data_IF_244517839579
#
_entry.id   IF_244517839579
#
_cell.length_a   1.000
_cell.length_b   1.000
_cell.length_c   1.000
_cell.angle_alpha   90.00
_cell.angle_beta   90.00
_cell.angle_gamma   90.00
#
_symmetry.space_group_name_H-M   'P 1'
#
loop_
_entity.id
_entity.type
_entity.pdbx_description
1 polymer ?
#
# COMPACT_ATOMS: atom_id res chain seq x y z
N UNK A 1 -26.17 -55.20 9.27
CA UNK A 1 -25.03 -55.61 8.40
C UNK A 1 -23.98 -54.77 9.14
N UNK A 2 -22.85 -55.34 10.34
CA UNK A 2 -22.04 -54.45 10.77
C UNK A 2 -21.11 -54.37 9.97
N UNK A 3 -20.34 -53.24 9.04
CA UNK A 3 -18.84 -53.52 8.70
C UNK A 3 -17.94 -53.43 9.49
N UNK A 4 -17.49 -54.76 9.94
CA UNK A 4 -16.36 -55.10 10.94
C UNK A 4 -15.17 -54.05 10.17
N UNK A 5 -14.77 -52.98 10.33
CA UNK A 5 -13.07 -52.89 9.54
C UNK A 5 -12.32 -52.89 10.28
N UNK A 6 -11.83 -53.94 10.27
CA UNK A 6 -10.45 -54.77 11.10
C UNK A 6 -9.03 -53.75 10.49
N UNK A 7 -9.13 -52.67 11.33
CA UNK A 7 -7.91 -51.70 11.31
C UNK A 7 -6.63 -52.19 11.66
N UNK A 8 -6.31 -53.68 11.35
CA UNK A 8 -4.89 -54.15 11.03
C UNK A 8 -3.85 -52.84 11.37
N UNK A 9 -3.21 -53.56 12.74
CA UNK A 9 -2.35 -52.05 13.31
C UNK A 9 -0.90 -52.41 12.12
N UNK A 10 -0.46 -51.00 11.40
CA UNK A 10 0.44 -51.06 10.35
C UNK A 10 1.20 -51.59 11.27
N UNK A 11 2.02 -52.34 10.28
CA UNK A 11 3.80 -52.16 10.86
C UNK A 11 4.46 -51.38 10.64
N UNK A 12 5.16 -50.88 11.53
CA UNK A 12 5.77 -49.51 11.77
C UNK A 12 7.41 -50.14 11.01
N UNK A 13 7.70 -49.69 9.44
CA UNK A 13 8.56 -50.16 8.68
C UNK A 13 9.71 -48.73 9.12
N UNK A 14 10.69 -49.23 9.10
CA UNK A 14 11.72 -48.08 9.09
C UNK A 14 12.18 -47.14 7.69
N UNK A 15 12.32 -45.87 8.04
CA UNK A 15 12.25 -44.96 7.00
C UNK A 15 13.15 -45.18 5.70
N UNK A 16 13.30 -45.28 4.57
CA UNK A 16 13.45 -45.47 3.49
C UNK A 16 14.13 -44.04 2.89
N UNK A 17 14.42 -42.84 4.20
CA UNK A 17 15.02 -41.60 3.71
C UNK A 17 16.64 -41.36 4.38
N UNK A 18 17.53 -41.55 3.17
CA UNK A 18 19.01 -41.52 3.08
C UNK A 18 19.43 -40.20 3.66
N UNK A 19 20.47 -40.22 4.14
CA UNK A 19 21.36 -38.73 5.08
C UNK A 19 20.94 -37.37 4.30
N UNK A 20 21.63 -37.86 3.17
CA UNK A 20 21.43 -36.72 2.26
C UNK A 20 19.52 -35.60 2.04
N UNK A 21 18.66 -36.85 2.08
CA UNK A 21 17.30 -36.49 1.86
C UNK A 21 16.97 -35.70 2.32
N UNK A 22 17.00 -36.47 4.03
CA UNK A 22 17.03 -36.10 5.33
C UNK A 22 17.35 -34.66 6.05
N UNK A 23 18.27 -34.52 5.40
CA UNK A 23 19.20 -32.82 5.41
C UNK A 23 18.18 -32.13 4.67
N UNK A 24 17.96 -32.23 3.48
CA UNK A 24 17.00 -31.51 2.48
C UNK A 24 15.66 -31.22 3.03
N UNK A 25 15.07 -32.03 4.10
CA UNK A 25 14.07 -32.18 4.32
C UNK A 25 14.08 -31.40 6.14
N UNK A 26 15.07 -31.34 6.89
CA UNK A 26 15.63 -30.77 7.99
C UNK A 26 15.31 -29.06 7.40
N UNK A 27 16.34 -28.45 6.13
CA UNK A 27 16.41 -27.30 5.52
C UNK A 27 15.22 -26.54 5.24
N UNK A 28 14.02 -27.67 4.45
CA UNK A 28 12.78 -27.07 4.36
C UNK A 28 12.32 -26.89 5.32
N UNK A 29 12.12 -28.12 6.48
CA UNK A 29 11.24 -27.47 7.26
C UNK A 29 11.42 -26.05 8.73
N UNK A 30 12.77 -26.10 8.80
CA UNK A 30 13.49 -24.53 9.23
C UNK A 30 13.09 -23.42 8.68
N UNK A 31 13.07 -23.73 6.88
CA UNK A 31 12.33 -22.54 6.10
C UNK A 31 10.62 -22.68 6.34
N UNK A 32 10.06 -23.39 6.73
CA UNK A 32 8.84 -23.98 7.00
C UNK A 32 8.27 -23.16 8.10
N UNK A 33 9.32 -23.11 8.91
CA UNK A 33 9.47 -22.33 10.33
C UNK A 33 9.33 -21.00 10.15
N UNK A 34 9.69 -20.65 9.78
CA UNK A 34 10.16 -19.47 9.34
C UNK A 34 9.48 -18.53 8.46
N UNK A 35 8.47 -19.27 7.22
CA UNK A 35 7.33 -18.88 6.79
C UNK A 35 6.07 -19.07 7.52
N UNK A 36 5.56 -20.23 8.22
CA UNK A 36 4.67 -20.11 9.41
C UNK A 36 5.33 -18.92 10.23
N UNK A 37 5.95 -18.68 11.02
CA UNK A 37 6.06 -17.54 11.53
C UNK A 37 5.82 -16.26 11.13
N UNK A 38 6.87 -15.93 10.09
CA UNK A 38 6.05 -14.92 9.08
C UNK A 38 4.89 -14.58 8.69
N UNK A 39 3.96 -15.59 8.20
CA UNK A 39 2.78 -15.48 8.08
C UNK A 39 1.74 -15.00 9.02
N UNK A 40 2.18 -15.74 9.97
CA UNK A 40 1.39 -15.26 11.72
C UNK A 40 1.67 -14.05 12.00
N UNK A 41 2.81 -13.27 11.60
CA UNK A 41 3.13 -11.94 12.08
C UNK A 41 2.31 -11.32 11.12
N UNK A 42 1.96 -11.42 9.90
CA UNK A 42 1.43 -10.22 9.10
C UNK A 42 0.10 -10.43 9.13
N UNK A 43 -0.29 -11.59 9.67
CA UNK A 43 -1.58 -11.50 10.30
C UNK A 43 -2.07 -11.23 11.76
N UNK A 44 -1.10 -11.28 12.61
CA UNK A 44 -1.10 -10.44 13.82
C UNK A 44 -0.90 -8.71 13.05
N UNK A 45 -0.30 -8.60 12.49
CA UNK A 45 -0.41 -6.91 11.97
C UNK A 45 -1.85 -6.15 11.33
N UNK A 46 -2.24 -7.50 10.18
CA UNK A 46 -3.59 -7.28 10.09
C UNK A 46 -4.67 -7.02 11.26
N UNK A 47 -4.29 -8.39 11.90
CA UNK A 47 -5.84 -8.12 13.39
C UNK A 47 -5.60 -7.11 14.02
N UNK A 48 -4.19 -6.19 14.38
CA UNK A 48 -3.46 -4.85 15.05
C UNK A 48 -4.72 -3.84 14.38
N UNK A 49 -4.53 -3.51 12.96
CA UNK A 49 -5.01 -2.32 12.15
C UNK A 49 -6.26 -2.79 12.70
N UNK A 50 -7.61 -4.07 12.32
CA UNK A 50 -8.97 -4.38 12.52
C UNK A 50 -9.40 -3.56 13.88
N UNK A 51 -8.35 -4.11 14.78
CA UNK A 51 -8.81 -3.38 16.37
C UNK A 51 -8.02 -2.10 16.67
N UNK A 52 -7.45 -1.47 15.56
CA UNK A 52 -7.33 0.28 15.69
C UNK A 52 -5.85 0.20 16.47
N UNK A 53 -5.34 -1.02 17.08
CA UNK A 53 -3.60 -0.99 17.56
C UNK A 53 -2.88 -0.04 16.50
N UNK A 54 -2.73 1.00 16.53
CA UNK A 54 -1.81 2.04 15.58
C UNK A 54 -0.29 1.65 16.18
N UNK A 55 0.08 1.32 17.11
CA UNK A 55 1.57 0.85 17.47
C UNK A 55 1.87 -0.09 16.92
N UNK A 56 1.36 -1.19 16.31
CA UNK A 56 1.91 -2.58 15.35
C UNK A 56 1.18 -2.68 14.15
N UNK A 57 -0.13 -1.85 14.19
CA UNK A 57 -0.60 -2.38 12.38
C UNK A 57 -0.02 -1.29 11.60
N UNK A 58 0.30 -1.64 10.93
CA UNK A 58 0.81 -1.39 9.06
C UNK A 58 -0.19 -0.39 8.91
N UNK A 59 0.11 0.61 9.22
CA UNK A 59 -0.71 2.44 8.68
C UNK A 59 -0.94 2.87 6.94
N UNK A 60 -2.19 3.00 7.20
CA UNK A 60 -2.31 4.03 5.44
C UNK A 60 -1.29 5.07 5.49
N UNK A 61 -0.99 5.84 6.28
CA UNK A 61 0.37 6.55 5.74
C UNK A 61 1.42 5.95 5.55
N UNK A 62 2.39 4.86 6.98
CA UNK A 62 3.41 4.23 6.58
C UNK A 62 3.68 3.45 6.95
N UNK A 63 4.66 2.20 6.15
CA UNK A 63 4.76 0.83 6.28
C UNK A 63 6.04 0.64 6.77
N UNK A 64 6.01 0.28 8.21
CA UNK A 64 6.94 -0.23 8.84
C UNK A 64 7.94 -1.07 8.33
N UNK A 65 9.75 -0.59 8.71
CA UNK A 65 10.35 -1.41 7.44
C UNK A 65 10.69 -3.11 7.70
N UNK A 66 10.08 -3.45 9.28
CA UNK A 66 10.74 -5.06 9.01
C UNK A 66 8.83 -5.27 8.57
N UNK A 67 7.93 -4.59 8.73
CA UNK A 67 6.63 -5.14 7.68
C UNK A 67 6.98 -5.31 6.13
N UNK A 68 7.82 -4.16 5.31
CA UNK A 68 8.00 -4.33 4.23
C UNK A 68 9.47 -5.77 3.80
N UNK A 69 10.26 -5.76 4.93
CA UNK A 69 10.82 -6.84 5.02
C UNK A 69 10.14 -7.98 5.28
N UNK A 70 9.59 -8.11 5.75
CA UNK A 70 8.58 -9.20 5.42
C UNK A 70 7.31 -9.95 4.45
N UNK A 71 7.45 -9.22 3.94
CA UNK A 71 6.70 -9.16 2.87
C UNK A 71 7.87 -9.70 1.92
N UNK A 72 8.67 -9.48 1.48
CA UNK A 72 9.65 -9.50 0.57
C UNK A 72 10.36 -10.56 0.96
N UNK A 73 10.42 -11.12 2.62
CA UNK A 73 11.35 -12.28 2.72
C UNK A 73 10.18 -13.45 2.45
N UNK A 74 8.73 -13.19 2.56
CA UNK A 74 7.77 -14.12 2.44
C UNK A 74 7.88 -14.47 1.04
N UNK A 75 8.15 -13.91 0.20
CA UNK A 75 7.91 -14.35 -1.18
C UNK A 75 9.62 -15.29 -1.33
N UNK A 76 10.69 -14.56 -1.06
CA UNK A 76 11.72 -15.25 -1.06
C UNK A 76 11.62 -16.12 -0.82
N UNK A 77 11.37 -16.33 0.75
CA UNK A 77 11.83 -17.72 1.48
C UNK A 77 10.93 -18.98 0.85
N UNK A 78 9.64 -18.52 0.62
CA UNK A 78 8.58 -18.87 0.00
C UNK A 78 8.66 -19.38 -1.11
N UNK A 79 9.00 -18.84 -2.38
CA UNK A 79 10.16 -19.89 -3.49
C UNK A 79 10.96 -20.67 -3.14
N UNK A 80 12.25 -20.06 -2.20
CA UNK A 80 13.32 -21.10 -2.18
C UNK A 80 12.50 -22.77 -1.31
N UNK A 81 11.68 -22.09 -0.51
CA UNK A 81 10.99 -23.34 0.13
C UNK A 81 9.96 -24.55 -0.54
N UNK A 82 9.58 -23.59 -1.69
CA UNK A 82 8.92 -24.75 -2.18
C UNK A 82 9.63 -25.14 -3.63
N UNK A 83 10.52 -24.69 -4.14
CA UNK A 83 11.73 -25.28 -5.11
C UNK A 83 12.20 -26.83 -3.69
N UNK A 84 13.00 -26.04 -2.61
CA UNK A 84 13.10 -27.54 -2.18
C UNK A 84 12.42 -28.64 -1.62
N UNK A 85 11.28 -28.10 -1.79
CA UNK A 85 10.06 -29.47 -1.71
C UNK A 85 10.06 -30.03 -2.52
N UNK A 86 9.77 -29.43 -3.76
CA UNK A 86 9.55 -29.93 -5.28
C UNK A 86 10.79 -31.17 -5.60
N UNK A 87 12.31 -30.56 -5.47
CA UNK A 87 13.44 -31.16 -5.60
C UNK A 87 12.92 -32.23 -4.39
N UNK A 88 12.14 -32.36 -3.04
CA UNK A 88 12.63 -33.42 -2.00
C UNK A 88 11.62 -34.76 -2.42
N UNK A 89 10.26 -33.87 -2.74
CA UNK A 89 9.60 -34.54 -3.61
C UNK A 89 9.68 -35.30 -4.59
N UNK A 90 9.96 -35.73 -5.51
CA UNK A 90 10.60 -35.81 -6.72
C UNK A 90 11.55 -37.03 -6.42
N UNK A 91 12.74 -36.76 -5.58
CA UNK A 91 13.31 -37.52 -4.55
C UNK A 91 12.67 -38.80 -3.78
N UNK A 92 11.80 -38.11 -3.20
CA UNK A 92 11.12 -38.81 -2.05
C UNK A 92 10.38 -39.83 -3.22
N UNK A 93 9.47 -39.20 -3.68
CA UNK A 93 8.36 -40.38 -4.48
C UNK A 93 9.07 -41.66 -5.02
N UNK A 94 10.15 -41.21 -5.99
CA UNK A 94 11.19 -42.19 -6.96
C UNK A 94 11.75 -43.95 -5.54
N UNK A 95 11.41 -43.06 -4.39
CA UNK A 95 12.17 -43.91 -3.18
C UNK A 95 11.17 -44.59 -2.62
N UNK A 96 10.08 -43.89 -2.86
CA UNK A 96 8.75 -44.98 -2.00
C UNK A 96 7.86 -45.24 -2.89
N UNK A 97 8.30 -45.03 -4.15
CA UNK A 97 7.47 -46.03 -5.48
C UNK A 97 6.91 -47.25 -5.04
N UNK A 98 8.20 -47.63 -4.85
CA UNK A 98 8.51 -49.66 -4.52
C UNK A 98 7.01 -50.10 -3.28
N UNK A 99 7.00 -49.15 -2.35
CA UNK A 99 6.06 -49.89 -1.15
C UNK A 99 4.59 -49.56 -1.71
N UNK A 100 4.31 -49.17 -2.62
CA UNK A 100 2.76 -49.24 -3.16
C UNK A 100 1.97 -49.12 -2.28
N UNK A 101 2.05 -48.15 -1.55
CA UNK A 101 1.07 -47.56 -0.16
C UNK A 101 0.47 -46.33 -0.96
N UNK A 102 -0.77 -46.83 -1.37
CA UNK A 102 -1.74 -45.89 -2.59
C UNK A 102 -2.05 -44.80 -1.31
N UNK A 103 -2.57 -44.55 0.01
CA UNK A 103 -3.23 -43.81 0.71
C UNK A 103 -1.97 -42.91 0.95
N UNK A 104 -0.34 -42.82 0.85
CA UNK A 104 0.53 -42.18 1.30
C UNK A 104 0.82 -41.44 -0.25
N UNK A 105 0.62 -42.27 -1.12
CA UNK A 105 1.16 -41.47 -2.87
C UNK A 105 0.17 -40.69 -3.10
N UNK A 106 -1.25 -40.86 -2.68
CA UNK A 106 -2.58 -40.19 -2.69
C UNK A 106 -2.38 -38.58 -1.85
N UNK A 107 -1.64 -39.04 -1.12
CA UNK A 107 -1.63 -37.68 0.08
C UNK A 107 -0.49 -37.04 -0.40
N UNK A 108 0.17 -37.57 -0.88
CA UNK A 108 1.56 -36.75 -0.87
C UNK A 108 1.39 -35.70 -2.56
N UNK A 109 0.83 -36.57 -3.83
CA UNK A 109 0.11 -35.93 -4.73
C UNK A 109 -0.43 -35.07 -4.35
N UNK A 110 -1.77 -35.05 -3.50
CA UNK A 110 -2.76 -34.08 -3.38
C UNK A 110 -1.68 -32.85 -2.59
N UNK A 111 -1.02 -33.11 -1.61
CA UNK A 111 0.33 -31.92 -1.11
C UNK A 111 0.65 -31.23 -2.40
N UNK A 112 1.30 -31.69 -2.87
CA UNK A 112 2.57 -31.26 -4.00
C UNK A 112 1.43 -30.61 -4.86
N UNK A 113 0.22 -30.69 -5.21
CA UNK A 113 -0.72 -30.08 -6.28
C UNK A 113 -1.08 -29.05 -5.25
N UNK A 114 -1.59 -28.93 -3.83
CA UNK A 114 -1.54 -27.76 -3.02
C UNK A 114 -0.27 -26.78 -3.04
N UNK A 115 0.49 -27.33 -3.21
CA UNK A 115 1.80 -26.22 -3.04
C UNK A 115 1.71 -25.81 -4.39
N UNK A 116 1.79 -26.19 -5.69
CA UNK A 116 1.88 -25.46 -6.42
C UNK A 116 0.68 -24.27 -6.90
N UNK A 117 -0.42 -25.01 -6.50
CA UNK A 117 -1.44 -24.04 -6.53
C UNK A 117 -1.01 -22.49 -5.68
N UNK A 118 -0.52 -22.90 -4.41
CA UNK A 118 0.16 -21.98 -3.53
C UNK A 118 0.66 -20.96 -4.18
N UNK A 119 2.13 -21.53 -5.25
CA UNK A 119 2.64 -20.76 -5.77
C UNK A 119 2.62 -20.06 -6.55
N UNK A 120 1.52 -20.82 -7.23
CA UNK A 120 1.12 -20.18 -9.03
C UNK A 120 -0.02 -18.90 -7.96
N UNK A 121 -0.98 -18.73 -7.54
CA UNK A 121 -1.59 -17.89 -7.15
C UNK A 121 -0.87 -17.20 -5.93
N UNK A 122 -0.11 -17.29 -5.68
CA UNK A 122 1.35 -16.27 -4.86
C UNK A 122 1.88 -15.22 -5.72
N UNK A 123 2.49 -15.72 -6.98
CA UNK A 123 2.68 -14.87 -7.80
C UNK A 123 1.91 -13.89 -9.20
N UNK A 124 0.73 -14.86 -9.36
CA UNK A 124 -0.25 -14.24 -9.95
C UNK A 124 -0.93 -12.86 -8.84
N UNK A 125 -1.21 -13.18 -7.48
CA UNK A 125 -1.11 -11.24 -6.31
C UNK A 125 -0.40 -10.46 -6.73
N UNK A 126 1.33 -10.98 -6.92
CA UNK A 126 1.98 -10.02 -7.33
C UNK A 126 2.10 -9.20 -8.58
N UNK A 127 0.93 -9.07 -9.77
CA UNK A 127 0.80 -8.98 -10.38
C UNK A 127 -0.69 -8.41 -11.01
N UNK A 128 -1.41 -9.03 -11.46
CA UNK A 128 -2.89 -8.83 -11.96
C UNK A 128 -4.60 -9.08 -11.22
N UNK A 129 -3.91 -10.09 -9.71
CA UNK A 129 -4.68 -10.68 -8.81
C UNK A 129 -5.36 -9.44 -7.80
N UNK A 130 -4.41 -7.91 -8.00
CA UNK A 130 -4.60 -6.99 -6.72
C UNK A 130 -5.53 -6.23 -7.10
N UNK A 131 -7.07 -7.20 -7.63
CA UNK A 131 -8.09 -6.07 -8.34
C UNK A 131 -9.53 -6.99 -7.71
N UNK A 132 -10.26 -6.23 -7.50
CA UNK A 132 -11.41 -6.63 -6.47
C UNK A 132 -11.95 -8.02 -7.91
N UNK A 133 -11.72 -8.27 -9.47
CA UNK A 133 -12.33 -9.32 -10.33
C UNK A 133 -11.58 -10.73 -9.85
N UNK A 134 -9.99 -10.23 -9.46
CA UNK A 134 -9.13 -11.49 -9.55
C UNK A 134 -9.48 -12.16 -7.69
N UNK A 135 -10.15 -11.90 -6.86
CA UNK A 135 -10.40 -11.64 -5.40
C UNK A 135 -9.98 -13.47 -5.06
N UNK A 136 -10.66 -14.25 -5.98
CA UNK A 136 -10.39 -15.65 -5.95
C UNK A 136 -9.14 -16.03 -5.66
N UNK A 137 -8.19 -15.46 -6.35
CA UNK A 137 -6.76 -15.79 -6.39
C UNK A 137 -5.89 -15.55 -4.60
N UNK A 138 -6.47 -14.71 -4.33
CA UNK A 138 -6.06 -14.38 -2.66
C UNK A 138 -6.59 -15.07 -1.82
N UNK A 139 -7.96 -15.32 -2.21
CA UNK A 139 -8.66 -16.43 -1.18
C UNK A 139 -7.73 -18.20 -1.31
N UNK A 140 -7.71 -18.93 -2.89
CA UNK A 140 -7.27 -19.92 -3.22
C UNK A 140 -5.51 -19.65 -2.32
N UNK A 141 -4.63 -18.92 -2.53
CA UNK A 141 -3.64 -18.81 -1.76
C UNK A 141 -3.64 -18.84 -0.32
N UNK A 142 -4.77 -18.35 0.45
CA UNK A 142 -4.95 -18.28 1.47
C UNK A 142 -5.21 -19.67 2.25
N UNK A 143 -6.25 -20.21 1.26
CA UNK A 143 -6.94 -21.88 1.75
C UNK A 143 -5.75 -22.66 1.77
N UNK A 144 -4.69 -22.74 0.62
CA UNK A 144 -3.82 -23.39 0.15
C UNK A 144 -2.85 -23.21 1.60
N UNK A 145 -2.20 -22.21 1.97
CA UNK A 145 -1.29 -21.90 3.06
C UNK A 145 -1.64 -22.29 3.98
N UNK A 146 -3.43 -22.57 4.73
CA UNK A 146 -3.37 -23.21 6.05
C UNK A 146 -3.71 -24.96 5.29
N UNK A 147 -4.41 -25.11 4.54
CA UNK A 147 -3.75 -26.61 4.37
C UNK A 147 -2.45 -27.30 4.03
N UNK A 148 -1.51 -26.83 3.61
CA UNK A 148 -0.24 -27.11 4.09
C UNK A 148 0.31 -27.70 4.92
N UNK A 149 0.48 -26.60 5.79
CA UNK A 149 0.88 -27.51 7.24
C UNK A 149 0.12 -28.79 7.86
N UNK A 150 -1.36 -28.87 7.54
CA UNK A 150 -1.82 -29.78 8.09
C UNK A 150 -1.89 -30.88 6.69
N UNK A 151 -1.65 -30.96 5.33
CA UNK A 151 -1.54 -31.91 4.45
C UNK A 151 -0.02 -32.72 4.96
N UNK A 152 0.85 -31.68 4.81
CA UNK A 152 2.19 -32.60 5.48
C UNK A 152 1.79 -33.33 6.76
N UNK A 153 0.98 -33.15 7.69
CA UNK A 153 1.35 -33.78 9.25
C UNK A 153 0.20 -34.73 8.28
N UNK A 154 -0.69 -34.73 7.93
CA UNK A 154 -1.80 -35.83 7.39
C UNK A 154 -0.65 -37.13 6.70
N UNK A 155 -0.10 -36.37 5.65
CA UNK A 155 0.57 -37.45 4.69
C UNK A 155 2.10 -38.05 5.50
N UNK A 156 2.36 -37.57 6.87
CA UNK A 156 3.39 -38.46 7.59
C UNK A 156 2.50 -39.31 8.96
N UNK A 157 1.56 -38.86 8.75
CA UNK A 157 0.62 -39.66 9.89
C UNK A 157 0.07 -40.83 9.44
N UNK A 158 -0.46 -40.69 8.06
CA UNK A 158 -0.76 -42.13 7.22
C UNK A 158 0.63 -42.75 6.19
N UNK A 159 1.49 -42.50 6.57
CA UNK A 159 2.97 -42.94 6.19
C UNK A 159 3.56 -44.12 7.48
N UNK A 160 4.19 -44.92 6.79
CA UNK A 160 4.51 -45.80 8.17
C UNK A 160 5.09 -45.53 9.23
N UNK A 161 6.51 -43.97 9.13
CA UNK A 161 6.98 -43.31 9.78
C UNK A 161 6.27 -42.29 10.78
N UNK A 162 5.61 -42.39 11.39
CA UNK A 162 4.79 -41.19 12.35
C UNK A 162 5.39 -40.25 12.69
N UNK A 163 5.10 -39.06 12.81
CA UNK A 163 5.56 -37.51 13.46
C UNK A 163 5.80 -38.14 15.18
N UNK A 164 7.07 -38.07 15.43
CA UNK A 164 6.98 -38.19 16.74
C UNK A 164 6.35 -36.71 17.50
N UNK A 165 5.62 -37.26 18.71
CA UNK A 165 5.05 -35.87 19.46
C UNK A 165 6.15 -34.38 19.50
N UNK A 166 7.51 -34.99 20.28
CA UNK A 166 8.08 -34.24 20.71
C UNK A 166 8.84 -33.33 19.50
N UNK A 167 9.15 -33.75 18.36
CA UNK A 167 9.21 -33.38 17.02
C UNK A 167 8.44 -32.16 16.64
N UNK A 168 7.15 -32.39 16.89
CA UNK A 168 6.12 -31.50 16.50
C UNK A 168 5.86 -29.93 17.76
N UNK A 169 6.10 -30.93 18.87
CA UNK A 169 6.60 -29.81 20.06
C UNK A 169 7.33 -28.50 19.83
N UNK A 170 8.71 -28.97 20.01
CA UNK A 170 9.88 -28.56 19.24
C UNK A 170 9.15 -27.51 18.16
N UNK A 171 9.07 -28.11 16.88
CA UNK A 171 8.38 -27.16 15.42
C UNK A 171 7.46 -25.62 16.27
N UNK A 172 6.50 -26.36 16.63
CA UNK A 172 5.67 -25.13 17.29
C UNK A 172 6.31 -24.32 18.26
N UNK A 173 7.29 -24.69 19.09
CA UNK A 173 7.68 -23.70 20.25
C UNK A 173 8.82 -22.69 19.14
N UNK A 174 9.35 -23.42 18.14
CA UNK A 174 10.27 -22.62 17.01
C UNK A 174 9.89 -21.70 16.36
N UNK A 175 8.48 -22.06 16.07
CA UNK A 175 7.59 -21.30 15.80
C UNK A 175 7.31 -19.65 16.33
N UNK A 176 6.56 -20.46 17.49
CA UNK A 176 6.04 -19.39 18.43
C UNK A 176 7.64 -18.48 18.85
N UNK A 177 8.53 -18.66 18.95
CA UNK A 177 9.31 -17.82 19.71
C UNK A 177 9.92 -17.00 18.53
N UNK A 178 10.14 -17.69 17.10
CA UNK A 178 9.99 -16.66 15.51
C UNK A 178 8.80 -15.29 16.20
N UNK A 179 7.67 -15.65 16.01
CA UNK A 179 6.40 -14.86 16.27
C UNK A 179 6.85 -13.58 17.00
N UNK A 180 7.42 -14.56 17.93
CA UNK A 180 7.83 -13.59 19.42
C UNK A 180 8.73 -12.40 19.28
N UNK A 181 10.16 -12.83 18.24
CA UNK A 181 11.35 -12.17 18.30
C UNK A 181 10.46 -10.96 17.11
N UNK A 182 9.88 -11.61 15.94
CA UNK A 182 9.46 -10.56 14.70
C UNK A 182 8.72 -9.85 15.62
N UNK A 183 7.74 -9.90 16.65
CA UNK A 183 6.32 -8.92 17.15
C UNK A 183 7.33 -7.96 18.30
N UNK A 184 8.64 -8.46 19.12
CA UNK A 184 9.40 -7.42 19.64
C UNK A 184 10.25 -6.36 18.42
N UNK A 185 10.87 -7.71 17.51
CA UNK A 185 11.58 -6.57 16.51
C UNK A 185 10.48 -5.49 15.88
N UNK A 186 9.38 -5.57 16.04
CA UNK A 186 8.68 -4.53 15.14
C UNK A 186 8.29 -3.63 15.78
N UNK A 187 8.45 -3.78 17.56
CA UNK A 187 8.61 -2.23 18.51
C UNK A 187 9.69 -1.75 18.13
N UNK A 188 11.11 -1.94 17.53
CA UNK A 188 11.60 -1.52 17.99
C UNK A 188 12.15 -0.92 16.58
N UNK A 189 11.54 -1.32 15.27
CA UNK A 189 11.96 -0.95 14.12
C UNK A 189 10.59 -0.19 13.70
N UNK A 190 9.11 0.10 14.41
CA UNK A 190 7.77 0.62 14.13
C UNK A 190 8.63 2.56 14.96
N UNK A 191 8.95 2.72 13.42
CA UNK A 191 9.51 4.66 13.90
C UNK A 191 7.82 5.60 13.97
N UNK A 192 7.17 5.98 14.66
CA UNK A 192 6.14 6.57 14.41
C UNK A 192 6.22 7.94 13.84
N UNK A 193 5.19 8.41 13.63
CA UNK A 193 5.05 9.43 12.14
C UNK A 193 5.97 10.41 12.13
N UNK A 194 6.52 10.54 11.40
CA UNK A 194 7.81 11.42 11.03
C UNK A 194 7.08 12.97 10.26
N UNK A 195 6.90 13.82 11.03
CA UNK A 195 6.12 15.04 10.43
C UNK A 195 7.17 16.00 10.06
N UNK A 196 6.60 16.85 8.66
CA UNK A 196 7.29 18.03 8.73
C UNK A 196 7.52 18.87 9.57
N UNK A 197 8.49 19.61 9.57
CA UNK A 197 8.17 21.02 10.62
C UNK A 197 6.91 21.77 10.42
N UNK A 198 6.38 22.17 9.56
CA UNK A 198 5.24 22.66 8.74
C UNK A 198 3.85 21.67 9.26
N UNK A 199 3.86 21.05 9.22
CA UNK A 199 2.61 19.45 9.52
C UNK A 199 2.78 19.96 11.47
N UNK A 200 4.23 20.10 12.23
CA UNK A 200 4.11 20.33 13.28
C UNK A 200 3.45 21.27 13.99
N UNK A 201 3.82 22.40 13.12
CA UNK A 201 3.42 23.30 13.66
C UNK A 201 2.22 23.47 13.06
N UNK A 202 1.76 23.52 12.68
CA UNK A 202 0.02 23.34 12.14
C UNK A 202 -0.43 22.11 13.02
N UNK A 203 -0.30 21.32 13.62
CA UNK A 203 -0.58 20.66 14.68
C UNK A 203 -0.47 21.49 15.94
N UNK A 204 0.27 21.82 16.39
CA UNK A 204 0.75 22.93 17.76
C UNK A 204 -0.48 24.04 17.83
N UNK A 205 -1.08 24.56 15.92
CA UNK A 205 -1.93 25.49 16.04
C UNK A 205 -3.05 24.75 16.64
N UNK A 206 -3.58 23.84 15.90
CA UNK A 206 -5.21 23.02 16.39
C UNK A 206 -5.53 22.88 14.74
N UNK A 207 -4.39 23.49 13.50
CA UNK A 207 -5.21 23.31 12.83
C UNK A 207 -5.75 22.32 12.06
N UNK A 208 -5.53 21.04 12.59
CA UNK A 208 -5.81 19.77 11.86
C UNK A 208 -7.15 19.79 12.90
N UNK A 209 -7.95 20.29 13.15
CA UNK A 209 -8.97 20.04 13.40
C UNK A 209 -10.24 21.53 13.15
N UNK A 210 -9.29 22.15 12.59
CA UNK A 210 -9.70 23.38 12.15
C UNK A 210 -10.84 23.33 10.53
N UNK A 211 -11.42 24.39 9.77
CA UNK A 211 -11.77 24.47 8.57
C UNK A 211 -11.50 24.22 7.11
N UNK A 212 -9.82 23.73 7.32
CA UNK A 212 -9.09 23.18 5.85
C UNK A 212 -8.61 21.85 6.30
N UNK A 213 -9.20 21.05 7.71
CA UNK A 213 -8.81 19.71 7.80
C UNK A 213 -9.56 18.68 7.45
N UNK A 214 -9.24 17.83 6.82
CA UNK A 214 -10.03 16.21 6.14
C UNK A 214 -10.89 16.01 7.02
N UNK A 215 -10.91 15.78 8.24
CA UNK A 215 -12.17 15.45 9.24
C UNK A 215 -12.23 17.09 9.82
N UNK A 216 -12.52 17.81 9.08
CA UNK A 216 -13.45 19.33 10.02
C UNK A 216 -15.10 18.58 10.21
N UNK A 217 -15.47 19.34 11.16
CA UNK A 217 -16.27 19.12 12.03
C UNK A 217 -17.50 20.47 11.27
N UNK A 218 -18.44 20.55 10.18
CA UNK A 218 -19.16 21.03 9.27
C UNK A 218 -19.97 21.85 9.82
N UNK A 219 -20.52 21.01 11.11
CA UNK A 219 -21.56 22.06 11.87
C UNK A 219 -21.64 22.92 12.32
N UNK A 220 -20.26 23.07 12.92
CA UNK A 220 -19.40 24.28 13.09
C UNK A 220 -19.71 25.80 12.40
N UNK A 221 -19.49 25.64 11.56
CA UNK A 221 -19.60 26.77 10.30
C UNK A 221 -20.87 26.78 9.52
N UNK A 222 -21.76 26.19 9.65
CA UNK A 222 -23.04 26.64 9.19
C UNK A 222 -24.08 26.79 10.15
N UNK A 223 -25.23 28.08 10.09
CA UNK A 223 -25.98 28.07 11.10
C UNK A 223 -27.09 27.63 11.26
N UNK A 224 -27.58 27.10 9.40
CA UNK A 224 -28.75 26.00 9.08
C UNK A 224 -28.32 24.48 9.62
N UNK A 225 -29.37 24.04 9.83
CA UNK A 225 -29.04 22.06 10.07
C UNK A 225 -28.82 21.48 8.54
N UNK A 226 -29.25 22.10 7.71
CA UNK A 226 -28.65 21.39 6.26
C UNK A 226 -27.28 22.25 6.05
N UNK A 227 -26.57 21.17 5.48
CA UNK A 227 -25.08 20.95 5.07
C UNK A 227 -25.41 21.00 3.61
N UNK A 228 -24.71 21.54 2.36
CA UNK A 228 -24.82 21.93 1.09
C UNK A 228 -23.61 20.85 1.26
N UNK A 229 -24.06 19.96 -0.01
CA UNK A 229 -22.70 19.06 -0.93
C UNK A 229 -22.06 19.98 -1.17
N UNK A 230 -20.30 19.62 -0.99
CA UNK A 230 -19.38 20.81 -1.33
C UNK A 230 -19.06 21.76 -0.67
N UNK A 231 -19.88 22.03 0.36
CA UNK A 231 -19.70 23.33 1.47
C UNK A 231 -18.34 23.35 1.97
N UNK A 232 -18.07 24.83 2.05
CA UNK A 232 -16.57 24.66 2.35
C UNK A 232 -16.50 26.08 3.59
N UNK A 233 -15.98 25.69 4.48
CA UNK A 233 -16.32 27.02 5.24
C UNK A 233 -15.61 27.94 5.00
N UNK A 234 -15.78 29.31 4.98
CA UNK A 234 -15.04 30.81 4.65
C UNK A 234 -13.60 30.82 5.46
N UNK A 235 -13.51 30.19 6.54
CA UNK A 235 -12.42 30.00 7.20
C UNK A 235 -11.40 29.17 6.85
N UNK A 236 -11.78 28.10 5.79
CA UNK A 236 -10.90 27.24 5.11
C UNK A 236 -9.57 28.28 4.23
N UNK A 237 -7.95 27.60 4.32
CA UNK A 237 -7.20 28.64 3.80
C UNK A 237 -7.50 28.08 2.53
N UNK A 238 -8.29 26.77 2.15
CA UNK A 238 -8.52 26.52 0.33
C UNK A 238 -9.97 27.22 0.06
N UNK A 239 -10.32 28.00 1.16
CA UNK A 239 -11.65 28.07 0.23
C UNK A 239 -11.21 29.22 -0.90
N UNK A 240 -12.37 29.20 -2.31
CA UNK A 240 -13.81 28.01 -1.95
C UNK A 240 -13.46 26.66 -2.69
N UNK A 241 -12.01 26.14 -2.63
CA UNK A 241 -11.82 25.01 -2.66
C UNK A 241 -12.23 23.98 -2.22
N UNK A 242 -12.95 22.59 -2.42
CA UNK A 242 -12.97 21.69 -0.98
C UNK A 242 -11.72 20.66 -0.40
N UNK A 243 -10.67 21.26 -0.93
CA UNK A 243 -9.77 21.15 -0.69
C UNK A 243 -9.38 20.73 0.40
N UNK A 244 -8.30 19.91 1.17
CA UNK A 244 -8.39 19.31 2.57
C UNK A 244 -6.72 18.60 2.75
N UNK A 245 -6.49 18.73 4.47
CA UNK A 245 -4.60 18.77 4.74
C UNK A 245 -5.49 17.77 5.67
N UNK A 246 -4.49 16.86 6.42
CA UNK A 246 -4.38 16.15 7.62
C UNK A 246 -3.63 17.37 8.29
N UNK A 247 -2.95 17.99 8.28
CA UNK A 247 -2.79 19.33 9.12
C UNK A 247 -3.78 20.69 9.47
N UNK A 248 -4.57 20.56 8.01
CA UNK A 248 -5.33 21.60 8.08
C UNK A 248 -4.83 22.86 7.51
N UNK A 249 -3.91 22.75 6.93
CA UNK A 249 -3.28 23.99 6.59
C UNK A 249 -2.23 23.81 5.30
N UNK A 250 -1.23 24.74 4.63
CA UNK A 250 -0.83 24.37 3.46
C UNK A 250 0.05 23.01 3.77
N UNK A 251 0.61 22.47 2.67
CA UNK A 251 1.79 21.68 2.78
C UNK A 251 2.41 21.78 1.49
N UNK A 252 3.97 21.92 1.65
CA UNK A 252 5.04 22.02 0.57
C UNK A 252 4.76 21.15 -0.26
N UNK A 253 5.02 21.80 -1.76
CA UNK A 253 4.45 20.90 -2.79
C UNK A 253 5.70 19.64 -3.00
N UNK A 254 6.49 19.93 -2.83
CA UNK A 254 7.25 18.99 -2.91
C UNK A 254 7.02 17.28 -2.10
N UNK A 255 5.20 17.16 -1.39
CA UNK A 255 4.78 16.18 -1.06
C UNK A 255 4.09 15.52 -2.02
N UNK A 256 3.33 16.21 -3.03
CA UNK A 256 2.88 15.85 -4.32
C UNK A 256 3.56 15.46 -5.11
N UNK A 257 4.94 15.96 -5.45
CA UNK A 257 5.69 15.75 -6.25
C UNK A 257 7.00 14.59 -6.15
N UNK A 258 6.97 14.25 -4.73
CA UNK A 258 8.12 13.44 -3.72
C UNK A 258 9.53 14.37 -3.91
N UNK A 259 9.80 15.11 -4.13
CA UNK A 259 10.88 16.04 -4.29
C UNK A 259 11.28 16.21 -5.77
N UNK A 260 10.24 15.23 -6.45
CA UNK A 260 11.10 15.42 -8.62
C UNK A 260 9.74 16.29 -9.00
N UNK A 261 10.31 17.48 -8.44
CA UNK A 261 10.23 18.20 -9.53
C UNK A 261 10.82 18.29 -11.22
N UNK A 262 10.45 16.95 -11.54
CA UNK A 262 11.04 16.87 -13.02
C UNK A 262 12.92 17.38 -13.29
N UNK A 263 13.21 16.71 -14.46
CA UNK A 263 14.19 17.47 -14.99
C UNK A 263 14.32 18.76 -15.43
N UNK A 264 14.92 20.24 -14.42
CA UNK A 264 14.56 21.38 -14.32
C UNK A 264 15.39 22.04 -15.48
N UNK A 265 16.40 21.26 -16.26
CA UNK A 265 16.85 21.80 -17.04
C UNK A 265 16.35 21.41 -18.64
N UNK A 266 15.38 20.36 -18.46
CA UNK A 266 14.15 20.16 -19.77
C UNK A 266 13.34 20.44 -19.72
N UNK A 267 12.53 21.02 -18.30
CA UNK A 267 11.99 22.25 -18.10
C UNK A 267 12.01 23.70 -18.88
N UNK A 268 13.77 24.09 -18.31
CA UNK A 268 14.18 25.33 -19.26
C UNK A 268 14.33 24.98 -20.74
N UNK A 269 14.59 24.29 -21.01
CA UNK A 269 14.63 24.16 -22.61
C UNK A 269 13.43 23.96 -23.56
N UNK A 270 12.04 23.31 -22.98
CA UNK A 270 11.07 23.59 -23.43
C UNK A 270 10.26 25.05 -23.26
N UNK A 271 11.11 25.73 -22.05
CA UNK A 271 10.52 27.13 -22.03
C UNK A 271 10.97 28.12 -23.05
N UNK A 272 12.19 28.15 -22.85
CA UNK A 272 13.35 28.60 -23.80
C UNK A 272 12.82 27.96 -25.36
N UNK A 273 12.78 27.09 -26.03
CA UNK A 273 11.83 26.70 -26.93
C UNK A 273 10.99 27.37 -28.04
N UNK A 274 9.61 26.66 -26.65
CA UNK A 274 8.44 26.87 -27.07
C UNK A 274 7.40 27.97 -26.24
N UNK A 275 7.87 28.62 -25.65
CA UNK A 275 7.64 29.46 -24.42
C UNK A 275 6.46 28.34 -23.47
N UNK A 276 6.63 27.08 -23.16
CA UNK A 276 5.99 26.80 -22.42
C UNK A 276 6.40 25.02 -22.17
N UNK A 277 5.96 24.11 -21.55
CA UNK A 277 6.30 22.36 -21.16
C UNK A 277 5.21 22.04 -22.03
N UNK A 278 6.24 21.38 -23.02
CA UNK A 278 5.51 20.22 -23.87
C UNK A 278 5.87 18.68 -23.79
N UNK A 279 6.76 18.74 -23.75
CA UNK A 279 8.01 17.40 -23.61
C UNK A 279 7.83 16.86 -22.06
N UNK A 280 8.60 17.43 -21.71
CA UNK A 280 8.97 17.63 -20.17
C UNK A 280 7.60 16.65 -19.50
N UNK A 281 7.97 15.52 -18.39
CA UNK A 281 6.58 15.17 -18.23
C UNK A 281 6.84 15.29 -16.68
N UNK A 282 6.69 16.68 -16.33
CA UNK A 282 6.71 17.29 -14.96
C UNK A 282 6.16 16.00 -13.50
N UNK A 283 6.84 15.38 -12.80
CA UNK A 283 6.61 14.75 -11.87
C UNK A 283 5.82 13.25 -12.45
N UNK A 284 5.80 13.10 -13.45
CA UNK A 284 5.29 11.97 -13.94
C UNK A 284 6.02 10.81 -14.46
N UNK A 285 7.85 12.00 -14.81
CA UNK A 285 8.75 10.86 -15.29
C UNK A 285 9.13 9.41 -14.09
N UNK A 286 9.03 9.45 -13.44
CA UNK A 286 9.13 8.87 -11.27
C UNK A 286 7.81 7.56 -11.62
N UNK A 287 6.58 8.54 -11.98
CA UNK A 287 5.57 7.39 -11.92
C UNK A 287 5.67 6.37 -13.37
N UNK A 288 6.19 6.75 -14.23
CA UNK A 288 6.41 5.47 -15.62
C UNK A 288 6.85 4.36 -15.16
N UNK A 289 7.77 4.38 -14.03
CA UNK A 289 8.51 3.03 -13.71
C UNK A 289 8.03 1.84 -13.72
N UNK A 290 6.46 2.39 -12.98
CA UNK A 290 5.63 1.54 -12.17
C UNK A 290 3.88 1.34 -12.78
N UNK A 291 3.28 2.73 -13.37
CA UNK A 291 2.38 2.88 -14.15
C UNK A 291 2.78 3.67 -15.49
N UNK A 292 2.71 2.66 -16.32
CA UNK A 292 3.22 2.68 -17.75
C UNK A 292 1.98 3.63 -18.80
N UNK A 293 0.72 2.91 -18.42
CA UNK A 293 -0.06 2.95 -18.96
C UNK A 293 -1.44 3.92 -18.77
N UNK A 294 -0.97 4.39 -17.26
CA UNK A 294 -1.61 5.79 -16.74
C UNK A 294 -0.67 6.81 -17.06
N UNK A 295 0.38 6.73 -17.07
CA UNK A 295 1.41 8.10 -18.14
C UNK A 295 1.21 8.09 -19.10
N UNK A 296 1.08 7.19 -20.07
CA UNK A 296 0.91 7.64 -21.44
C UNK A 296 -0.42 7.74 -21.40
N UNK A 297 -1.70 7.77 -21.31
CA UNK A 297 -3.20 8.30 -21.36
C UNK A 297 -2.84 9.40 -20.61
N UNK A 298 -2.63 10.06 -19.29
CA UNK A 298 -1.83 11.39 -18.89
C UNK A 298 -1.74 12.39 -20.25
N UNK A 299 -0.17 11.36 -20.71
CA UNK A 299 0.57 12.26 -21.49
C UNK A 299 0.11 12.63 -22.96
N UNK A 300 -1.00 12.06 -23.47
CA UNK A 300 -1.35 12.26 -24.41
C UNK A 300 -2.94 13.52 -24.32
N UNK A 301 -3.16 13.54 -22.81
CA UNK A 301 -4.40 14.11 -22.34
C UNK A 301 -4.29 15.40 -22.35
N UNK A 302 -5.28 16.20 -22.63
CA UNK A 302 -5.31 17.74 -22.56
C UNK A 302 -5.16 17.93 -21.00
N UNK A 303 -5.60 17.36 -20.12
CA UNK A 303 -4.74 17.71 -18.51
C UNK A 303 -3.58 18.02 -18.75
N UNK A 304 -2.82 17.38 -19.36
CA UNK A 304 -1.17 17.52 -19.61
C UNK A 304 -0.86 18.60 -19.52
N UNK A 305 -1.80 19.69 -20.45
CA UNK A 305 -1.54 20.96 -20.70
C UNK A 305 -2.30 22.14 -19.74
N UNK A 306 -3.21 21.80 -18.69
CA UNK A 306 -4.04 22.42 -18.28
C UNK A 306 -3.50 22.85 -16.89
N UNK A 307 -2.23 23.26 -16.51
CA UNK A 307 -1.53 24.29 -15.53
C UNK A 307 -0.59 25.60 -16.11
N UNK A 308 -0.27 26.52 -15.28
CA UNK A 308 -0.13 27.34 -15.08
C UNK A 308 1.07 27.46 -16.20
N UNK A 309 1.88 26.52 -16.45
CA UNK A 309 3.34 26.49 -17.56
C UNK A 309 2.89 26.86 -19.07
N UNK A 310 1.49 26.51 -19.25
CA UNK A 310 0.76 26.57 -20.47
C UNK A 310 0.55 28.64 -20.57
N UNK A 311 1.08 28.90 -21.28
CA UNK A 311 0.63 30.56 -21.42
C UNK A 311 -1.56 30.60 -22.23
N UNK A 312 -1.54 29.73 -22.67
CA UNK A 312 -3.09 29.83 -23.09
C UNK A 312 -3.68 29.63 -21.80
N UNK A 313 -3.56 28.69 -20.60
CA UNK A 313 -4.30 28.43 -19.42
C UNK A 313 -4.20 29.22 -19.08
N UNK A 314 -2.75 29.83 -18.54
CA UNK A 314 -2.31 31.13 -17.67
C UNK A 314 -3.33 32.52 -17.72
N UNK A 315 -2.85 32.47 -19.51
CA UNK A 315 -3.69 34.28 -19.55
C UNK A 315 -5.32 33.77 -19.49
N UNK A 316 -6.05 32.80 -19.45
CA UNK A 316 -7.45 32.25 -19.03
C UNK A 316 -7.55 32.30 -17.69
N UNK A 317 -7.10 32.12 -16.92
CA UNK A 317 -6.91 31.89 -15.55
C UNK A 317 -6.90 34.01 -14.87
N UNK A 318 -5.41 34.12 -15.75
CA UNK A 318 -5.39 35.83 -14.96
C UNK A 318 -6.46 36.71 -15.51
N UNK A 319 -6.68 36.31 -16.42
CA UNK A 319 -7.96 37.41 -17.35
C UNK A 319 -9.28 37.15 -16.07
N UNK A 320 -9.68 36.14 -16.06
CA UNK A 320 -10.71 35.65 -14.61
C UNK A 320 -10.54 36.20 -13.41
N UNK A 321 -9.31 36.15 -13.27
CA UNK A 321 -8.57 36.95 -11.59
C UNK A 321 -8.61 38.03 -11.90
N UNK A 322 -8.08 38.92 -12.92
CA UNK A 322 -8.26 40.13 -13.13
C UNK A 322 -9.89 41.10 -13.57
N UNK A 323 -11.12 40.24 -14.08
CA UNK A 323 -11.69 40.59 -13.89
C UNK A 323 -13.29 40.26 -13.00
N UNK A 324 -13.17 39.16 -12.14
CA UNK A 324 -13.89 38.77 -10.83
C UNK A 324 -13.56 39.47 -9.31
N UNK A 325 -13.78 40.68 -9.85
CA UNK A 325 -13.75 41.81 -8.11
C UNK A 325 -14.38 41.71 -7.85
N UNK A 326 -15.77 41.07 -8.30
CA UNK A 326 -16.66 42.15 -7.08
C UNK A 326 -16.99 40.55 -6.10
N UNK A 327 -16.99 40.79 -4.86
CA UNK A 327 -17.19 39.82 -3.90
C UNK A 327 -18.60 39.58 -3.89
N UNK A 328 -18.75 38.24 -3.31
CA UNK A 328 -20.07 37.32 -3.16
C UNK A 328 -20.33 37.56 -1.21
N UNK A 329 -21.14 37.26 -0.33
CA UNK A 329 -20.88 36.95 1.13
C UNK A 329 -20.34 35.90 1.48
N UNK A 330 -19.98 34.91 0.59
CA UNK A 330 -19.27 33.92 1.00
C UNK A 330 -17.36 34.70 0.99
N UNK A 331 -17.15 35.00 -0.08
CA UNK A 331 -15.87 35.75 -0.32
C UNK A 331 -15.34 36.75 0.82
N UNK A 332 -16.44 37.82 0.69
CA UNK A 332 -16.55 38.69 2.42
C UNK A 332 -16.77 37.92 3.64
N UNK A 333 -17.13 36.72 3.64
CA UNK A 333 -16.63 36.48 5.27
C UNK A 333 -15.32 35.41 5.23
N UNK A 334 -14.61 35.24 3.97
CA UNK A 334 -13.21 34.51 4.06
C UNK A 334 -12.82 35.70 4.20
N UNK A 335 -12.83 36.95 3.79
CA UNK A 335 -11.70 37.50 3.54
C UNK A 335 -11.76 38.35 5.02
N UNK A 336 -12.87 38.33 5.95
CA UNK A 336 -12.63 38.25 7.51
C UNK A 336 -11.57 37.31 8.18
N UNK A 337 -11.47 36.46 7.52
CA UNK A 337 -10.98 35.03 7.67
C UNK A 337 -9.36 35.37 7.80
N UNK A 338 -9.20 36.42 6.64
CA UNK A 338 -7.70 36.52 5.84
C UNK A 338 -8.19 37.71 5.14
N UNK A 339 -7.68 39.09 6.26
CA UNK A 339 -7.73 40.25 5.93
C UNK A 339 -6.77 40.88 4.82
N UNK A 340 -5.74 40.19 4.05
CA UNK A 340 -4.13 40.04 3.21
C UNK A 340 -4.92 40.05 2.23
N UNK A 341 -6.21 38.92 1.65
CA UNK A 341 -6.78 39.04 0.69
C UNK A 341 -8.43 39.66 0.43
N UNK A 342 -8.12 40.90 0.91
CA UNK A 342 -9.70 41.84 1.09
C UNK A 342 -9.27 43.00 -0.45
N UNK A 343 -7.62 42.91 -1.27
CA UNK A 343 -7.60 43.88 -1.68
C UNK A 343 -8.66 43.48 -2.97
N UNK A 344 -8.75 44.50 -3.79
CA UNK A 344 -9.50 43.84 -4.99
C UNK A 344 -8.98 43.31 -6.16
N UNK A 345 -7.52 43.79 -6.02
CA UNK A 345 -6.56 42.66 -6.96
C UNK A 345 -6.53 41.22 -6.60
N UNK A 346 -6.52 40.80 -5.01
CA UNK A 346 -6.58 39.71 -4.65
C UNK A 346 -7.63 39.01 -4.52
N UNK A 347 -8.81 39.13 -4.91
CA UNK A 347 -10.53 38.67 -4.44
C UNK A 347 -10.48 37.99 -5.82
N UNK A 348 -10.08 38.37 -7.26
CA UNK A 348 -10.00 37.25 -7.92
C UNK A 348 -8.88 35.69 -7.48
N UNK A 349 -8.07 36.29 -7.18
CA UNK A 349 -6.99 35.18 -6.54
C UNK A 349 -7.31 33.99 -5.56
N UNK A 350 -8.33 34.65 -5.02
CA UNK A 350 -9.05 33.67 -4.06
C UNK A 350 -10.17 32.77 -4.63
N UNK A 351 -10.73 33.21 -5.78
CA UNK A 351 -11.71 32.60 -6.21
C UNK A 351 -11.16 31.56 -6.88
N UNK A 352 -9.84 31.83 -7.96
CA UNK A 352 -9.41 30.74 -8.55
C UNK A 352 -9.22 29.92 -7.79
N UNK A 353 -9.26 30.04 -6.75
CA UNK A 353 -8.64 28.78 -5.35
C UNK A 353 -9.88 27.36 -6.05
N UNK A 354 -11.07 27.90 -6.25
CA UNK A 354 -11.88 26.90 -6.68
C UNK A 354 -11.55 26.13 -8.02
N UNK A 355 -10.79 26.35 -8.86
CA UNK A 355 -10.67 25.63 -10.11
C UNK A 355 -8.95 24.81 -9.56
N UNK A 356 -8.27 25.53 -9.02
CA UNK A 356 -6.72 24.63 -8.35
C UNK A 356 -7.07 23.56 -7.65
N UNK A 357 -8.35 23.43 -6.85
CA UNK A 357 -8.88 21.97 -6.49
C UNK A 357 -8.30 21.07 -7.58
N UNK A 358 -8.85 21.04 -8.66
CA UNK A 358 -8.98 19.90 -9.62
C UNK A 358 -8.06 20.41 -10.33
N UNK A 359 -7.69 21.47 -11.23
CA UNK A 359 -6.61 21.86 -12.43
C UNK A 359 -5.22 21.43 -11.79
N UNK A 360 -5.19 22.65 -10.72
CA UNK A 360 -3.40 23.31 -10.01
C UNK A 360 -3.73 23.10 -8.38
N UNK A 361 -3.44 21.44 -8.42
CA UNK A 361 -3.43 20.75 -6.85
C UNK A 361 -1.81 21.29 -6.14
N UNK A 362 -1.00 21.69 -6.82
CA UNK A 362 0.31 21.73 -6.27
C UNK A 362 0.54 23.02 -5.39
N UNK A 363 -0.25 23.85 -6.56
CA UNK A 363 0.08 25.33 -6.22
C UNK A 363 -1.16 25.43 -5.01
N UNK A 364 -2.48 25.27 -5.50
CA UNK A 364 -3.42 25.32 -3.98
C UNK A 364 -2.88 24.59 -2.83
N UNK A 365 -2.40 23.38 -2.84
CA UNK A 365 -1.94 22.57 -1.10
C UNK A 365 -0.85 23.48 -0.98
N UNK A 366 0.20 24.30 -1.91
CA UNK A 366 1.05 24.57 -1.37
C UNK A 366 1.20 26.13 -0.96
N UNK A 367 -0.30 26.68 -1.07
CA UNK A 367 -1.06 28.14 -0.64
C UNK A 367 -0.30 29.29 -1.60
N UNK A 368 -0.40 28.97 -3.04
CA UNK A 368 0.89 29.34 -4.00
C UNK A 368 -0.20 30.38 -4.98
N UNK A 369 -1.67 29.33 -4.63
CA UNK A 369 -2.95 30.22 -5.81
C UNK A 369 -3.21 31.82 -5.34
N UNK A 370 -3.25 32.35 -4.22
CA UNK A 370 -3.53 33.64 -3.88
C UNK A 370 -2.18 34.69 -4.38
N UNK A 371 -1.73 33.97 -4.76
CA UNK A 371 -0.31 35.31 -5.77
C UNK A 371 -0.17 34.71 -7.22
N UNK A 372 0.63 36.11 -7.64
CA UNK A 372 1.04 35.34 -8.97
C UNK A 372 2.10 34.43 -9.03
N UNK A 373 1.62 33.69 -9.97
CA UNK A 373 2.43 32.18 -10.09
C UNK A 373 3.54 32.87 -11.76
N UNK A 374 4.67 32.60 -10.88
CA UNK A 374 5.80 32.31 -11.94
C UNK A 374 5.68 30.44 -12.68
N UNK A 375 5.20 31.07 -13.98
CA UNK A 375 4.94 29.96 -14.81
C UNK A 375 6.31 28.94 -15.29
N UNK A 376 7.33 29.52 -15.39
CA UNK A 376 8.63 29.01 -15.20
C UNK A 376 9.25 28.43 -13.80
N UNK A 377 8.31 28.11 -12.92
CA UNK A 377 8.34 27.13 -11.88
C UNK A 377 7.78 25.46 -11.78
N UNK A 378 8.53 24.21 -11.64
CA UNK A 378 7.88 23.26 -11.97
C UNK A 378 6.80 23.11 -11.37
N UNK A 379 6.29 24.04 -10.04
CA UNK A 379 5.02 23.64 -9.71
C UNK A 379 4.12 24.76 -10.51
N UNK A 380 3.91 25.27 -11.64
CA UNK A 380 3.43 25.80 -12.32
C UNK A 380 2.91 25.05 -13.57
#
# INVERSE_FOLDING_TARGET
>A
MKFNVSLRPQRRLLSLLPAKLKGLLIAALVLAAFMLANTLYLLLNRLADALGWRFFAASDISLPQLFQAMVLTHTGVGLLLVSLMLIFAVMHLFKVWRRHHQSSVVSGISFVITGLVLVVTGMFILTAAASRNNKWAWWAHVICAALIPLGYFFHRAVSFVQPQRASLKRFLIAVASLVLILAIAHSFTHRGIVRTQEAQTALEKGLHQGPGAKNRDLEKFVTSKFIPMGFVPPGSPFFPSAATTSSGGYLPSRIITRGDLGAPEKLKDDLDKLGFVKETPIGAETCNRCHQDIVAQWATSAHRFSSFNNPFYEATVNDMRKNATTPNIWVEQHVKYYPETAAPERLGMVKSKWCSGCHDPALMLAGKMDAEIDRNTPEA
#
